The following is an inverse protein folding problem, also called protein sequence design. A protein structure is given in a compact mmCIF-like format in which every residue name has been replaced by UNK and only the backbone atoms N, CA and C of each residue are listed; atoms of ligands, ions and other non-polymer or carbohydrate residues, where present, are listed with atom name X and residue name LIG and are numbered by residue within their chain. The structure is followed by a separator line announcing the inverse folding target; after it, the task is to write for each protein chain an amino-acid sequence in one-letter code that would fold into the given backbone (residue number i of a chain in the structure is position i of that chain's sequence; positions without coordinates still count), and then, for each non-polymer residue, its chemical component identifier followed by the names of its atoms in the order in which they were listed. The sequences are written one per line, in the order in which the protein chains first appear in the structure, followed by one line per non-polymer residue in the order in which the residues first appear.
data_IF_488240226753
#
_entry.id   IF_488240226753
#
_cell.length_a   1.000
_cell.length_b   1.000
_cell.length_c   1.000
_cell.angle_alpha   90.00
_cell.angle_beta   90.00
_cell.angle_gamma   90.00
#
_symmetry.space_group_name_H-M   'P 1'
#
loop_
_entity.id
_entity.type
_entity.pdbx_description
1 polymer ?
#
# COMPACT_ATOMS: atom_id res chain seq x y z
N UNK A 1 2.23 15.87 15.06
CA UNK A 1 1.22 16.11 16.26
C UNK A 1 0.02 16.92 16.39
N UNK A 2 0.18 18.19 16.14
CA UNK A 2 -1.17 19.37 16.24
C UNK A 2 -1.91 18.64 15.13
N UNK A 3 -1.43 19.29 14.09
CA UNK A 3 -2.11 18.90 13.01
C UNK A 3 -3.00 18.05 13.16
N UNK A 4 -3.10 16.35 13.47
CA UNK A 4 -3.51 15.12 13.47
C UNK A 4 -4.21 15.35 15.09
N UNK A 5 -3.96 16.27 15.38
CA UNK A 5 -5.30 16.54 16.85
C UNK A 5 -6.15 17.26 16.52
N UNK A 6 -5.77 18.34 15.45
CA UNK A 6 -7.08 19.21 14.67
C UNK A 6 -7.90 18.51 13.83
N UNK A 7 -7.66 17.62 13.46
CA UNK A 7 -8.47 16.91 12.39
C UNK A 7 -9.35 15.83 13.01
N UNK A 8 -8.70 15.50 14.26
CA UNK A 8 -9.33 14.41 15.10
C UNK A 8 -10.59 15.18 16.02
N UNK A 9 -10.41 16.40 16.12
CA UNK A 9 -10.78 17.57 16.74
C UNK A 9 -12.04 18.04 15.25
N UNK A 10 -11.94 17.98 14.42
CA UNK A 10 -12.78 18.50 13.25
C UNK A 10 -14.35 17.54 13.14
N UNK A 11 -14.99 17.36 12.62
CA UNK A 11 -16.38 16.64 12.02
C UNK A 11 -16.02 15.78 10.64
N UNK A 12 -15.54 14.70 11.06
CA UNK A 12 -15.52 13.43 9.65
C UNK A 12 -16.34 12.67 10.09
N UNK A 13 -16.70 12.22 8.42
CA UNK A 13 -17.58 10.96 8.41
C UNK A 13 -16.86 9.35 8.56
N UNK A 14 -15.39 9.87 8.90
CA UNK A 14 -14.82 8.36 9.20
C UNK A 14 -13.91 8.54 10.99
N UNK A 15 -13.65 7.85 11.27
CA UNK A 15 -12.68 7.83 12.39
C UNK A 15 -11.42 8.32 12.24
N UNK A 16 -10.32 8.98 12.92
CA UNK A 16 -9.34 9.51 12.87
C UNK A 16 -8.71 8.53 13.98
N UNK A 17 -7.73 8.20 14.12
CA UNK A 17 -7.15 7.14 15.31
C UNK A 17 -5.40 7.66 14.98
N UNK A 18 -4.76 8.52 16.58
CA UNK A 18 -3.38 8.83 16.00
C UNK A 18 -2.28 7.37 16.94
N UNK A 19 -1.39 7.31 16.27
CA UNK A 19 -0.83 6.16 17.18
C UNK A 19 0.84 6.76 17.28
N UNK A 20 1.23 7.50 17.96
CA UNK A 20 3.08 7.41 18.16
C UNK A 20 3.85 6.64 18.89
N UNK A 21 5.03 6.50 18.03
CA UNK A 21 5.68 5.45 18.57
C UNK A 21 7.24 5.79 18.01
N UNK A 22 8.29 5.38 18.30
CA UNK A 22 9.68 5.80 18.46
C UNK A 22 9.61 5.07 16.96
N UNK A 23 10.99 6.03 16.45
CA UNK A 23 11.16 5.87 14.87
C UNK A 23 11.56 4.38 15.04
N UNK A 24 11.36 3.19 14.71
CA UNK A 24 12.31 2.22 14.48
C UNK A 24 12.70 1.87 12.88
N UNK A 25 12.26 2.35 11.73
CA UNK A 25 11.86 2.14 10.71
C UNK A 25 10.50 2.11 10.07
N UNK A 26 10.38 2.20 8.48
CA UNK A 26 9.18 2.26 8.10
C UNK A 26 8.65 0.45 8.11
N UNK A 27 8.97 -0.55 8.58
CA UNK A 27 8.56 -1.63 8.57
C UNK A 27 7.79 -1.73 9.78
N UNK A 28 8.39 -1.23 10.91
CA UNK A 28 7.58 -1.14 12.74
C UNK A 28 6.91 -0.25 12.15
N UNK A 29 6.58 1.35 11.38
CA UNK A 29 5.60 1.65 10.97
C UNK A 29 4.17 0.85 10.73
N UNK A 30 4.40 -0.22 9.44
CA UNK A 30 3.26 -0.77 9.04
C UNK A 30 3.09 -1.76 10.13
N UNK A 31 4.01 -2.50 10.79
CA UNK A 31 3.61 -3.47 12.16
C UNK A 31 2.58 -2.76 13.12
N UNK A 32 2.95 -2.01 13.10
CA UNK A 32 1.88 -1.05 14.22
C UNK A 32 0.60 -0.66 13.80
N UNK A 33 0.37 -0.23 12.12
CA UNK A 33 -0.94 0.13 11.53
C UNK A 33 -1.27 -1.31 11.03
N UNK A 34 -1.23 -2.07 10.87
CA UNK A 34 -1.72 -3.48 10.51
C UNK A 34 -2.31 -4.33 12.06
N UNK A 35 -1.54 -4.08 13.59
CA UNK A 35 -2.38 -4.62 14.60
C UNK A 35 -3.12 -4.10 14.75
N UNK A 36 -2.99 -2.23 14.22
CA UNK A 36 -4.26 -1.47 15.03
C UNK A 36 -5.57 -1.53 13.59
N UNK A 37 -5.35 -2.18 12.59
CA UNK A 37 -6.18 -1.78 11.25
C UNK A 37 -7.65 -3.09 11.77
N UNK A 38 -8.82 -2.90 11.57
CA UNK A 38 -10.03 -3.17 12.18
C UNK A 38 -11.03 -3.60 10.82
N UNK A 39 -10.55 -2.57 10.06
CA UNK A 39 -11.29 -2.61 8.82
C UNK A 39 -10.83 -4.21 8.15
N UNK A 40 -11.49 -4.56 6.82
CA UNK A 40 -11.47 -5.40 5.75
C UNK A 40 -10.07 -5.20 5.20
N UNK A 41 -10.11 -3.99 4.46
CA UNK A 41 -9.09 -3.94 3.69
C UNK A 41 -8.28 -2.80 4.56
N UNK A 42 -6.65 -2.69 4.47
CA UNK A 42 -5.65 -2.04 4.61
C UNK A 42 -5.21 -1.66 3.65
N UNK A 43 -4.24 -0.37 3.40
CA UNK A 43 -3.63 0.36 2.73
C UNK A 43 -2.79 1.22 3.42
N UNK A 44 -1.44 1.45 2.70
CA UNK A 44 -0.61 2.71 3.42
C UNK A 44 -0.37 2.93 2.41
N UNK A 45 0.28 4.38 3.05
CA UNK A 45 -0.02 5.72 1.80
C UNK A 45 1.58 6.85 3.00
N UNK A 46 2.54 6.59 2.27
CA UNK A 46 3.37 7.83 2.90
C UNK A 46 3.23 8.83 3.08
N UNK A 47 3.65 9.50 4.17
CA UNK A 47 3.36 10.69 4.73
C UNK A 47 3.91 11.66 3.15
N UNK A 48 4.19 11.84 2.67
CA UNK A 48 4.68 12.40 1.55
C UNK A 48 3.91 12.65 0.04
N UNK A 49 2.99 11.61 0.16
CA UNK A 49 2.13 10.97 -1.01
C UNK A 49 0.44 11.48 -0.76
N UNK A 50 -0.90 11.03 -1.56
CA UNK A 50 -2.07 11.29 -1.36
C UNK A 50 -2.57 10.67 -1.38
N UNK A 51 -3.86 10.59 -1.73
CA UNK A 51 -5.21 9.46 -2.84
C UNK A 51 -5.85 10.65 -3.03
N UNK A 52 -5.96 9.86 -4.85
CA UNK A 52 -7.11 10.89 -5.20
C UNK A 52 -8.29 11.02 -4.70
N UNK A 53 -9.50 12.28 -4.85
CA UNK A 53 -10.63 12.00 -3.45
C UNK A 53 -11.37 11.14 -4.24
N UNK A 54 -11.26 10.63 -5.62
CA UNK A 54 -12.00 9.35 -5.56
C UNK A 54 -11.92 8.08 -5.46
N UNK A 55 -10.27 7.99 -5.08
CA UNK A 55 -9.40 6.50 -4.90
C UNK A 55 -10.39 5.78 -3.87
N UNK A 56 -10.79 6.03 -2.74
CA UNK A 56 -11.52 5.38 -1.80
C UNK A 56 -12.85 4.80 -2.69
N UNK A 57 -13.59 5.68 -3.21
CA UNK A 57 -14.87 5.12 -4.08
C UNK A 57 -14.48 4.11 -5.19
N UNK A 58 -13.05 4.06 -5.50
CA UNK A 58 -12.80 3.14 -6.44
C UNK A 58 -12.50 1.80 -5.99
N UNK A 59 -11.23 2.19 -5.13
CA UNK A 59 -10.97 0.96 -4.38
C UNK A 59 -12.70 0.03 -4.03
N UNK A 60 -13.14 1.14 -3.52
CA UNK A 60 -14.46 -0.29 -2.53
C UNK A 60 -15.26 -0.69 -3.89
N UNK A 61 -15.73 0.08 -5.00
CA UNK A 61 -16.36 -0.44 -6.02
C UNK A 61 -15.68 -1.34 -6.78
N UNK A 62 -14.16 -1.49 -7.12
CA UNK A 62 -12.89 -2.92 -7.57
C UNK A 62 -13.59 -4.15 -6.66
N UNK A 63 -12.84 -3.86 -5.36
CA UNK A 63 -12.99 -4.87 -3.90
C UNK A 63 -14.80 -5.52 -3.76
N UNK A 64 -16.10 -4.57 -3.91
CA UNK A 64 -17.16 -5.26 -4.22
C UNK A 64 -17.06 -6.24 -5.45
N UNK A 65 -16.94 -5.71 -6.46
CA UNK A 65 -16.62 -7.09 -8.10
C UNK A 65 -16.12 -7.87 -7.72
N UNK A 66 -14.74 -8.09 -6.78
CA UNK A 66 -14.27 -8.84 -7.06
C UNK A 66 -13.99 -9.85 -5.45
N UNK A 67 -14.25 -9.80 -4.45
CA UNK A 67 -14.11 -10.16 -3.48
C UNK A 67 -14.14 -11.41 -2.74
N UNK A 68 -15.12 -12.03 -3.64
CA UNK A 68 -15.73 -12.77 -3.32
C UNK A 68 -15.20 -14.32 -4.51
N UNK A 69 -14.02 -13.79 -5.53
CA UNK A 69 -13.65 -14.39 -6.36
C UNK A 69 -12.18 -14.90 -5.61
N UNK A 70 -11.53 -14.92 -4.12
CA UNK A 70 -10.70 -15.69 -3.96
C UNK A 70 -9.37 -14.35 -3.88
N UNK A 71 -9.55 -13.36 -3.85
CA UNK A 71 -8.32 -12.53 -4.63
C UNK A 71 -7.83 -12.09 -2.74
N UNK A 72 -6.25 -11.71 -2.84
CA UNK A 72 -5.46 -11.23 -1.47
C UNK A 72 -6.10 -9.67 -1.56
N UNK A 73 -6.67 -8.97 -2.34
CA UNK A 73 -6.49 -7.60 -2.56
C UNK A 73 -6.48 -7.01 -3.48
N UNK A 74 -6.43 -5.76 -4.10
CA UNK A 74 -6.37 -5.27 -5.13
C UNK A 74 -4.63 -4.11 -5.30
N UNK A 75 -4.27 -4.29 -6.70
CA UNK A 75 -2.96 -3.58 -7.12
C UNK A 75 -3.51 -2.46 -7.95
N UNK A 76 -3.33 -1.35 -7.46
CA UNK A 76 -3.47 0.08 -8.80
C UNK A 76 -2.37 0.58 -8.76
N UNK A 77 -2.65 1.91 -9.41
CA UNK A 77 -1.78 2.62 -9.98
C UNK A 77 -1.06 3.64 -8.99
N UNK A 78 0.28 3.97 -8.68
CA UNK A 78 0.53 4.96 -8.25
C UNK A 78 0.91 6.59 -9.86
N UNK A 79 0.77 7.13 -9.58
CA UNK A 79 0.98 8.40 -10.17
C UNK A 79 1.93 9.48 -10.00
N UNK A 80 2.18 10.47 -10.73
CA UNK A 80 3.00 11.29 -10.22
C UNK A 80 1.72 12.75 -10.26
N UNK A 81 2.02 13.85 -10.04
CA UNK A 81 0.92 15.14 -9.63
C UNK A 81 0.64 15.11 -11.47
N UNK A 82 1.19 15.17 -12.34
CA UNK A 82 1.05 15.38 -13.58
C UNK A 82 0.27 14.68 -14.22
N UNK A 83 -0.21 13.49 -13.97
CA UNK A 83 -0.73 12.19 -14.25
C UNK A 83 -0.39 11.12 -14.83
N UNK A 84 1.43 11.54 -14.93
CA UNK A 84 1.63 10.23 -15.57
C UNK A 84 1.95 8.53 -14.69
N UNK A 85 1.82 7.91 -15.32
CA UNK A 85 2.23 6.83 -14.31
C UNK A 85 3.88 6.15 -14.06
N UNK A 86 3.83 6.38 -12.59
CA UNK A 86 4.51 5.92 -12.17
C UNK A 86 5.51 4.44 -12.46
N UNK A 87 6.20 4.39 -13.57
CA UNK A 87 6.81 2.93 -14.58
C UNK A 87 5.31 2.95 -15.42
N UNK A 88 5.20 1.62 -15.31
CA UNK A 88 4.69 0.83 -16.26
C UNK A 88 2.82 0.20 -15.86
N UNK A 89 1.57 0.77 -16.89
CA UNK A 89 0.70 0.57 -16.96
C UNK A 89 0.33 -1.37 -16.92
N UNK A 90 -0.92 -1.52 -16.24
CA UNK A 90 -1.18 -2.99 -16.42
C UNK A 90 -1.84 -3.32 -17.94
N UNK A 91 -0.92 -4.57 -18.67
CA UNK A 91 -1.88 -4.38 -19.37
C UNK A 91 -3.33 -4.52 -19.69
N UNK A 92 -4.30 -4.47 -20.82
CA UNK A 92 -5.32 -4.39 -20.74
C UNK A 92 -6.30 -5.88 -20.36
N UNK A 93 -5.35 -6.73 -20.94
CA UNK A 93 -6.15 -8.16 -20.71
C UNK A 93 -5.35 -8.75 -19.57
N UNK A 94 -4.87 -8.42 -18.51
CA UNK A 94 -4.64 -8.75 -17.54
C UNK A 94 -5.24 -8.15 -16.11
N UNK A 95 -6.10 -9.20 -15.65
CA UNK A 95 -6.92 -8.37 -14.15
C UNK A 95 -6.68 -9.13 -13.09
N UNK A 96 -5.56 -9.91 -12.92
CA UNK A 96 -5.05 -10.27 -11.91
C UNK A 96 -3.73 -11.06 -12.01
N UNK A 97 -2.61 -11.14 -11.27
CA UNK A 97 -1.48 -11.55 -11.01
C UNK A 97 -1.31 -11.97 -9.16
N UNK A 98 -0.13 -12.83 -9.03
CA UNK A 98 0.47 -12.58 -7.88
C UNK A 98 1.91 -11.48 -7.69
N UNK A 99 2.20 -10.86 -6.94
CA UNK A 99 2.77 -10.17 -7.02
C UNK A 99 4.70 -10.17 -7.45
N UNK A 100 4.78 -11.17 -7.47
CA UNK A 100 6.06 -11.44 -7.66
C UNK A 100 6.20 -11.72 -9.54
N UNK A 101 5.10 -12.00 -9.74
CA UNK A 101 4.63 -12.09 -11.71
C UNK A 101 4.66 -10.79 -12.00
N UNK A 102 4.62 -9.60 -11.08
CA UNK A 102 4.78 -8.15 -11.90
C UNK A 102 6.36 -7.89 -12.09
N UNK A 103 6.89 -8.47 -11.68
CA UNK A 103 7.85 -7.71 -12.27
C UNK A 103 8.80 -9.43 -13.16
N UNK A 104 8.39 -10.54 -12.95
CA UNK A 104 8.81 -11.91 -13.21
C UNK A 104 8.43 -11.93 -14.81
N UNK A 105 7.10 -12.03 -14.38
CA UNK A 105 6.22 -12.47 -15.97
C UNK A 105 5.79 -11.13 -16.80
N UNK A 106 5.46 -10.19 -16.33
CA UNK A 106 4.52 -8.91 -17.21
C UNK A 106 5.66 -8.28 -17.27
N UNK A 107 7.23 -8.02 -16.29
CA UNK A 107 8.15 -7.24 -16.49
C UNK A 107 7.28 -5.86 -16.35
N UNK A 108 6.35 -5.07 -15.63
CA UNK A 108 5.83 -4.11 -14.90
C UNK A 108 7.14 -3.45 -13.92
N UNK A 109 7.45 -2.15 -14.82
CA UNK A 109 8.29 -1.61 -13.75
C UNK A 109 7.65 -0.30 -12.91
N UNK A 110 8.17 0.28 -12.11
CA UNK A 110 7.81 1.51 -10.59
C UNK A 110 6.49 0.96 -9.79
N UNK A 111 6.61 1.25 -8.77
CA UNK A 111 5.40 1.40 -7.93
C UNK A 111 4.24 0.99 -8.08
N UNK A 112 3.41 0.53 -7.39
CA UNK A 112 2.38 0.31 -7.20
C UNK A 112 1.49 0.31 -5.89
N UNK A 113 0.06 0.80 -6.08
CA UNK A 113 -0.56 0.69 -4.45
C UNK A 113 -1.29 -0.74 -4.38
N UNK A 114 -0.50 -1.07 -3.35
CA UNK A 114 -1.29 -2.24 -2.49
C UNK A 114 -2.20 -2.49 -1.74
N UNK A 115 -3.49 -2.64 -1.90
CA UNK A 115 -5.10 -2.87 -1.20
C UNK A 115 -4.68 -4.09 -0.63
N UNK A 116 -4.65 -4.48 0.70
CA UNK A 116 -4.79 -6.17 0.88
C UNK A 116 -6.01 -6.32 1.77
N UNK A 117 -6.23 -6.98 2.18
CA UNK A 117 -7.24 -7.84 3.06
C UNK A 117 -6.29 -8.22 4.63
N UNK A 118 -6.77 -7.37 5.31
CA UNK A 118 -6.19 -7.06 6.90
C UNK A 118 -5.90 -8.39 7.27
N UNK A 119 -7.27 -9.38 7.31
CA UNK A 119 -7.22 -10.51 7.95
C UNK A 119 -5.64 -11.63 7.71
N UNK A 120 -5.29 -11.40 5.83
CA UNK A 120 -3.92 -11.99 5.62
C UNK A 120 -2.92 -11.68 5.88
N UNK A 121 -3.09 -9.67 6.02
CA UNK A 121 -1.74 -8.94 6.38
C UNK A 121 -1.24 -9.86 7.86
N UNK A 122 -2.10 -9.32 8.73
CA UNK A 122 -2.37 -10.48 10.11
C UNK A 122 -1.52 -11.30 10.24
N UNK A 123 -1.70 -12.41 9.46
CA UNK A 123 -1.19 -13.81 9.39
C UNK A 123 0.58 -13.98 8.77
N UNK A 124 0.78 -12.89 8.41
CA UNK A 124 2.59 -13.05 7.78
C UNK A 124 3.05 -11.68 8.92
N UNK A 125 2.27 -10.70 9.56
CA UNK A 125 2.81 -9.43 10.23
C UNK A 125 3.67 -10.52 11.87
N UNK A 126 4.47 -10.12 12.02
CA UNK A 126 5.32 -8.68 12.43
C UNK A 126 6.12 -8.64 10.63
N UNK A 127 6.62 -8.03 10.21
CA UNK A 127 7.45 -8.16 9.74
C UNK A 127 8.84 -8.14 10.85
N UNK A 128 10.32 -8.63 10.67
CA UNK A 128 11.14 -8.65 11.52
C UNK A 128 11.53 -7.11 11.72
N UNK A 129 12.45 -7.16 13.12
CA UNK A 129 13.44 -6.12 13.24
C UNK A 129 14.20 -6.65 13.68
N UNK A 130 15.54 -5.74 13.33
CA UNK A 130 16.69 -6.06 13.75
C UNK A 130 17.53 -4.82 14.26
N UNK A 131 18.17 -5.05 15.72
CA UNK A 131 19.03 -3.83 16.02
C UNK A 131 20.08 -3.65 15.27
N UNK A 132 19.61 -1.82 15.20
CA UNK A 132 20.31 -0.84 14.11
C UNK A 132 19.84 -1.00 12.85
N UNK A 133 18.90 -1.62 12.40
CA UNK A 133 18.52 -1.78 10.81
C UNK A 133 17.11 -0.71 11.06
N UNK A 134 17.15 -0.06 10.34
CA UNK A 134 15.92 1.27 9.47
C UNK A 134 15.00 0.89 8.65
N UNK A 135 15.89 0.30 7.30
CA UNK A 135 15.79 0.34 6.17
C UNK A 135 14.97 -1.26 5.54
N UNK A 136 14.68 -2.20 6.43
CA UNK A 136 14.21 -3.11 6.31
C UNK A 136 12.56 -3.07 5.42
N UNK A 137 13.05 -3.99 3.87
CA UNK A 137 11.92 -3.71 2.63
C UNK A 137 10.57 -4.33 3.25
N UNK A 138 9.30 -3.39 3.41
CA UNK A 138 8.07 -3.90 2.92
C UNK A 138 7.52 -5.05 2.26
N UNK A 139 8.24 -5.05 1.22
CA UNK A 139 7.75 -5.70 0.07
C UNK A 139 8.41 -7.44 0.68
N UNK A 140 8.97 -7.47 1.06
CA UNK A 140 9.28 -8.76 2.37
C UNK A 140 7.93 -9.42 2.19
N UNK A 141 7.20 -8.60 3.17
CA UNK A 141 5.72 -9.04 3.75
C UNK A 141 4.86 -9.27 2.78
N UNK A 142 4.55 -8.29 1.76
CA UNK A 142 3.65 -8.11 0.48
C UNK A 142 4.08 -9.47 -0.16
N UNK A 143 5.42 -10.17 -0.57
CA UNK A 143 5.35 -10.99 -1.28
C UNK A 143 5.26 -12.63 -0.43
N UNK A 144 5.10 -12.46 0.63
CA UNK A 144 4.77 -13.68 1.50
C UNK A 144 2.79 -14.12 1.70
N UNK A 145 2.09 -12.94 0.82
CA UNK A 145 0.65 -13.03 1.14
C UNK A 145 0.24 -13.96 -0.61
N UNK A 146 1.63 -14.00 -1.51
CA UNK A 146 1.22 -14.46 -2.54
C UNK A 146 0.82 -16.48 -2.26
N UNK A 147 0.99 -16.36 -1.08
CA UNK A 147 0.67 -17.85 -1.10
C UNK A 147 -0.44 -18.03 -0.77
N UNK A 148 -1.33 -17.12 -0.34
CA UNK A 148 -2.57 -17.37 -0.42
C UNK A 148 -3.78 -16.93 -0.87
N UNK A 149 -3.14 -16.38 -2.46
CA UNK A 149 -3.84 -16.44 -3.91
C UNK A 149 -3.57 -14.90 -5.02
N UNK A 150 -3.97 -14.62 -5.60
CA UNK A 150 -3.47 -13.42 -6.35
C UNK A 150 -4.34 -12.06 -6.09
N UNK A 151 -3.55 -10.89 -6.72
CA UNK A 151 -4.56 -9.84 -6.35
C UNK A 151 -4.86 -9.38 -7.57
N UNK A 152 -6.21 -8.87 -7.67
CA UNK A 152 -6.77 -7.80 -8.66
C UNK A 152 -6.62 -6.80 -9.22
N UNK A 153 -5.83 -6.70 -10.38
CA UNK A 153 -5.29 -5.95 -11.14
C UNK A 153 -5.83 -4.91 -11.76
N UNK A 154 -5.88 -3.17 -11.41
CA UNK A 154 -6.67 -2.05 -12.50
C UNK A 154 -5.73 -0.99 -12.49
N UNK A 155 -5.78 -0.05 -13.69
CA UNK A 155 -5.09 0.88 -14.33
C UNK A 155 -5.61 2.03 -13.32
N UNK A 156 -6.77 1.49 -12.33
CA UNK A 156 -7.16 3.01 -11.32
C UNK A 156 -5.83 3.65 -10.88
N UNK A 157 -5.85 4.97 -10.18
CA UNK A 157 -5.16 5.52 -9.53
C UNK A 157 -5.45 5.83 -8.27
N UNK A 158 -4.54 4.62 -7.55
CA UNK A 158 -4.93 4.66 -5.87
C UNK A 158 -4.05 5.80 -4.91
N UNK A 159 -3.26 6.46 -5.87
CA UNK A 159 -1.70 7.05 -5.10
C UNK A 159 -1.51 8.05 -5.94
N UNK A 160 -1.48 9.36 -5.63
CA UNK A 160 -0.11 10.43 -5.68
C UNK A 160 1.10 10.35 -5.48
N UNK A 161 2.09 10.11 -5.78
CA UNK A 161 3.35 10.08 -4.95
C UNK A 161 4.23 11.54 -5.97
N UNK A 162 5.15 11.95 -4.74
CA UNK A 162 6.15 12.72 -5.08
C UNK A 162 7.40 12.07 -4.11
N UNK A 163 8.73 11.64 -5.20
CA UNK A 163 9.37 11.16 -5.22
C UNK A 163 10.35 12.55 -4.29
N UNK A 164 10.97 12.07 -3.33
CA UNK A 164 12.17 12.95 -2.68
C UNK A 164 13.44 13.04 -2.92
N UNK A 165 14.37 14.02 -3.00
CA UNK A 165 15.51 13.62 -3.82
C UNK A 165 16.45 13.37 -2.86
N UNK A 166 16.12 12.74 -1.49
CA UNK A 166 16.97 11.82 -0.35
C UNK A 166 16.07 11.08 0.12
N UNK A 167 15.01 10.56 -0.41
CA UNK A 167 13.92 9.62 0.03
C UNK A 167 14.61 8.28 -0.47
N UNK A 168 13.69 7.31 0.72
CA UNK A 168 14.39 5.73 0.99
C UNK A 168 14.82 5.06 -0.48
N UNK A 169 14.02 5.51 -1.33
CA UNK A 169 14.11 5.13 -2.76
C UNK A 169 14.99 5.19 -4.01
N UNK A 170 15.96 6.59 -3.12
CA UNK A 170 16.84 6.83 -3.93
C UNK A 170 18.58 6.49 -3.37
N UNK A 171 18.17 5.57 -2.03
CA UNK A 171 19.36 4.98 -1.57
C UNK A 171 19.54 3.49 -0.88
N UNK A 172 18.42 2.90 -2.16
CA UNK A 172 18.14 1.74 -2.06
C UNK A 172 19.56 1.11 -2.61
N UNK A 173 20.25 1.62 -3.64
CA UNK A 173 21.29 1.24 -4.25
C UNK A 173 22.67 2.17 -4.36
N UNK A 174 22.65 2.57 -2.98
CA UNK A 174 24.19 2.93 -2.58
C UNK A 174 24.69 2.49 -1.36
#
# INVERSE_FOLDING_TARGET
EALVTDWQASQHDFSIRYYKKENGGLHTGYNAGIELAQTELFVCIDSDDWMPDDAIARIEADWRACKDDGYIGIMGLDRYEDGSCVGDPFPENVHEMYLYEKLTKYRIAGDKKLVHRTDLLKKVAPMPSFDGEKNFNPSYMMYQLDKFGKLFVTNECFCIVEYQPNGMSSNIYK
#
